data_IF_280329048056
#
_entry.id   IF_280329048056
#
_cell.length_a   1.000
_cell.length_b   1.000
_cell.length_c   1.000
_cell.angle_alpha   90.00
_cell.angle_beta   90.00
_cell.angle_gamma   90.00
#
_symmetry.space_group_name_H-M   'P 1'
#
loop_
_entity.id
_entity.type
_entity.pdbx_description
1 polymer ?
#
# COMPACT_ATOMS: atom_id res chain seq x y z
N UNK A 1 -0.55 4.11 14.15
CA UNK A 1 -0.66 4.21 12.60
C UNK A 1 0.20 5.26 12.26
N UNK A 2 0.57 5.34 10.83
CA UNK A 2 1.72 5.67 10.46
C UNK A 2 1.92 6.78 9.14
N UNK A 3 2.89 7.26 8.88
CA UNK A 3 3.40 7.73 7.46
C UNK A 3 4.27 7.01 7.41
N UNK A 4 4.50 6.93 5.41
CA UNK A 4 5.39 6.18 4.83
C UNK A 4 6.71 6.84 5.91
N UNK A 5 7.42 8.03 5.98
CA UNK A 5 8.56 8.21 6.63
C UNK A 5 8.64 7.77 7.81
N UNK A 6 7.38 7.60 8.75
CA UNK A 6 7.51 7.06 9.85
C UNK A 6 7.94 5.40 9.75
N UNK A 7 7.35 4.56 8.66
CA UNK A 7 7.78 3.50 8.24
C UNK A 7 9.53 3.01 7.87
N UNK A 8 9.66 4.15 7.06
CA UNK A 8 10.77 4.56 6.26
C UNK A 8 12.33 4.58 8.17
N UNK A 9 11.41 5.11 8.68
CA UNK A 9 12.55 5.47 9.45
C UNK A 9 12.39 4.01 10.75
N UNK A 10 11.38 3.91 11.13
CA UNK A 10 11.39 2.50 12.02
C UNK A 10 11.72 1.15 11.63
N UNK A 11 11.56 0.46 9.99
CA UNK A 11 11.83 -0.09 9.33
C UNK A 11 12.71 -0.18 7.94
N UNK A 12 14.00 0.87 8.34
CA UNK A 12 14.48 1.11 7.11
C UNK A 12 14.80 0.02 6.09
N UNK A 13 15.36 -0.98 6.22
CA UNK A 13 15.53 -2.28 5.41
C UNK A 13 14.38 -2.51 4.43
N UNK A 14 13.54 -2.91 5.28
CA UNK A 14 12.17 -3.50 4.94
C UNK A 14 11.47 -2.62 3.68
N UNK A 15 11.20 -1.30 4.68
CA UNK A 15 10.72 -0.17 3.62
C UNK A 15 11.12 0.00 2.41
N UNK A 16 12.48 0.07 2.57
CA UNK A 16 13.05 0.20 1.06
C UNK A 16 12.94 -1.09 0.40
N UNK A 17 13.09 -2.51 0.33
CA UNK A 17 12.45 -3.32 -0.56
C UNK A 17 11.65 -3.42 -0.83
N UNK A 18 10.21 -2.91 0.18
CA UNK A 18 8.95 -2.93 0.22
C UNK A 18 8.72 -1.86 -1.24
N UNK A 19 8.87 -0.63 -0.95
CA UNK A 19 9.17 0.41 -2.00
C UNK A 19 9.64 -0.24 -3.39
N UNK A 20 11.00 -0.98 -3.62
CA UNK A 20 10.95 -1.48 -4.86
C UNK A 20 9.98 -2.10 -5.15
N UNK A 21 9.09 -2.94 -4.99
CA UNK A 21 8.23 -3.92 -5.43
C UNK A 21 7.18 -3.10 -5.31
N UNK A 22 6.79 -2.39 -5.27
CA UNK A 22 5.91 -1.39 -5.30
C UNK A 22 5.78 -0.54 -6.69
N UNK A 23 7.32 0.33 -6.70
CA UNK A 23 7.67 0.85 -7.76
C UNK A 23 7.80 -0.08 -9.37
N UNK A 24 7.93 -1.06 -8.93
CA UNK A 24 8.19 -2.57 -9.99
C UNK A 24 7.12 -2.24 -11.07
N UNK A 25 5.94 -2.28 -10.89
CA UNK A 25 4.77 -1.61 -11.73
C UNK A 25 3.85 -0.56 -11.20
N UNK A 26 3.32 -0.28 -12.49
CA UNK A 26 2.49 1.18 -12.44
C UNK A 26 0.99 0.65 -11.59
N UNK A 27 0.68 -0.60 -11.36
CA UNK A 27 -0.82 -0.98 -11.23
C UNK A 27 -0.55 -1.81 -10.11
N UNK A 28 -1.10 -1.46 -8.82
CA UNK A 28 -0.89 -2.92 -7.90
C UNK A 28 -2.52 -3.02 -7.64
N UNK A 29 -2.75 -4.02 -6.32
CA UNK A 29 -4.03 -4.42 -6.03
C UNK A 29 -4.19 -4.05 -4.63
N UNK A 30 -5.54 -3.10 -5.15
CA UNK A 30 -6.35 -2.22 -3.33
C UNK A 30 -7.65 -3.48 -3.22
N UNK A 31 -7.69 -3.57 -2.16
CA UNK A 31 -8.48 -4.08 -1.64
C UNK A 31 -9.47 -2.81 -0.29
N UNK A 32 -10.66 -3.22 -0.26
CA UNK A 32 -11.68 -2.64 -0.06
C UNK A 32 -12.57 -3.51 0.75
N UNK A 33 -13.65 -2.39 0.96
CA UNK A 33 -14.89 -3.15 2.00
C UNK A 33 -15.97 -2.87 1.23
N UNK A 34 -16.89 -3.67 1.03
CA UNK A 34 -18.34 -2.94 0.37
C UNK A 34 -19.36 -2.82 1.42
N UNK A 35 -20.06 -1.96 1.16
CA UNK A 35 -21.14 -1.91 2.05
C UNK A 35 -21.63 -2.82 3.09
N UNK A 36 -22.36 -4.02 1.98
CA UNK A 36 -22.45 -5.08 2.44
C UNK A 36 -21.23 -5.99 3.59
N UNK A 37 -19.94 -5.29 4.13
CA UNK A 37 -19.35 -5.83 4.54
C UNK A 37 -18.00 -7.45 3.45
N UNK A 38 -18.34 -7.54 2.33
CA UNK A 38 -17.82 -8.41 1.63
C UNK A 38 -16.43 -7.54 1.38
N UNK A 39 -15.20 -8.01 0.66
CA UNK A 39 -13.88 -7.54 0.22
C UNK A 39 -14.50 -7.23 -1.01
N UNK A 40 -13.86 -6.39 -1.82
CA UNK A 40 -13.79 -5.62 -2.89
C UNK A 40 -12.59 -5.94 -3.54
N UNK A 41 -12.15 -6.22 -4.45
CA UNK A 41 -10.46 -6.08 -5.20
C UNK A 41 -10.71 -5.22 -6.53
N UNK A 42 -9.63 -3.88 -6.89
CA UNK A 42 -9.55 -2.71 -7.91
C UNK A 42 -7.99 -3.20 -7.98
N UNK A 43 -8.01 -2.75 -9.58
CA UNK A 43 -6.78 -2.05 -9.73
C UNK A 43 -6.34 -0.68 -9.32
N UNK A 44 -5.45 -0.55 -8.65
CA UNK A 44 -5.30 0.69 -8.66
C UNK A 44 -3.09 1.71 -8.70
N UNK A 45 -3.34 2.68 -8.91
CA UNK A 45 -1.93 3.35 -8.51
C UNK A 45 -1.51 3.55 -7.42
N UNK A 46 -0.41 4.49 -6.71
CA UNK A 46 -0.04 4.72 -5.45
C UNK A 46 1.28 5.40 -6.04
N UNK A 47 1.27 6.64 -4.83
CA UNK A 47 2.44 7.50 -4.92
C UNK A 47 2.63 7.73 -3.74
N UNK A 48 4.18 7.49 -3.74
CA UNK A 48 4.88 7.87 -2.62
C UNK A 48 5.44 9.30 -2.81
N UNK A 49 4.94 10.09 -1.83
CA UNK A 49 5.67 11.99 -1.81
C UNK A 49 5.16 12.37 -0.79
N UNK A 50 6.38 13.58 -0.25
CA UNK A 50 6.06 14.14 1.19
C UNK A 50 5.63 13.47 1.93
N UNK A 51 6.59 12.32 2.06
CA UNK A 51 6.80 11.14 3.52
C UNK A 51 5.68 10.58 3.32
N UNK A 52 4.66 10.38 2.56
CA UNK A 52 3.63 10.03 2.73
C UNK A 52 2.74 8.82 1.87
N UNK A 53 2.49 8.15 1.84
CA UNK A 53 1.48 6.76 0.87
C UNK A 53 0.11 7.62 0.31
N UNK A 54 0.14 8.13 -0.73
CA UNK A 54 -1.42 8.44 -1.47
C UNK A 54 -1.94 7.54 -2.45
N UNK A 55 -3.44 7.29 -1.75
CA UNK A 55 -4.31 6.95 -3.49
C UNK A 55 -5.23 7.83 -3.82
N UNK A 56 -4.88 7.69 -5.39
CA UNK A 56 -5.17 8.51 -6.19
C UNK A 56 -6.80 7.68 -6.95
N UNK A 57 -8.13 8.33 -6.95
CA UNK A 57 -9.31 7.56 -7.72
C UNK A 57 -9.87 8.33 -8.59
N UNK A 58 -10.62 8.34 -9.53
CA UNK A 58 -11.45 8.76 -10.68
C UNK A 58 -12.25 9.30 -9.54
N UNK A 59 -13.47 10.23 -10.24
CA UNK A 59 -14.55 10.85 -9.70
C UNK A 59 -15.24 9.72 -9.51
N UNK A 60 -16.13 9.44 -8.57
CA UNK A 60 -17.43 8.45 -8.28
C UNK A 60 -16.07 7.28 -8.03
N UNK A 61 -15.21 7.08 -8.66
CA UNK A 61 -15.08 5.58 -8.60
C UNK A 61 -15.39 4.69 -7.08
N UNK A 62 -16.02 3.44 -7.35
CA UNK A 62 -16.38 2.60 -6.50
C UNK A 62 -15.40 2.66 -5.22
N UNK A 63 -14.23 2.32 -5.09
CA UNK A 63 -13.30 2.13 -4.82
C UNK A 63 -13.27 3.26 -3.54
N UNK A 64 -13.49 4.71 -4.28
CA UNK A 64 -13.05 5.43 -3.49
C UNK A 64 -14.68 5.86 -2.33
N UNK A 65 -15.83 5.39 -3.17
CA UNK A 65 -17.10 5.51 -2.25
C UNK A 65 -17.06 4.49 -0.93
N UNK A 66 -16.51 3.27 -1.09
CA UNK A 66 -16.20 2.09 0.13
C UNK A 66 -15.05 2.38 0.98
N UNK A 67 -13.98 3.47 0.21
CA UNK A 67 -12.92 4.52 1.49
C UNK A 67 -13.40 5.03 2.28
N UNK A 68 -14.70 5.77 1.66
CA UNK A 68 -15.42 6.77 2.63
C UNK A 68 -16.23 6.38 3.53
N UNK A 69 -16.75 5.14 3.36
CA UNK A 69 -17.64 4.51 4.48
C UNK A 69 -16.96 3.97 5.19
N UNK A 70 -15.93 3.26 5.07
CA UNK A 70 -14.99 2.24 5.97
C UNK A 70 -13.72 2.28 5.08
N UNK A 71 -12.43 3.02 5.49
CA UNK A 71 -11.31 3.76 5.56
C UNK A 71 -10.47 2.49 5.66
N UNK A 72 -10.47 1.55 5.88
CA UNK A 72 -9.58 0.18 6.14
C UNK A 72 -9.41 -0.60 4.66
N UNK A 73 -8.30 -0.54 4.40
CA UNK A 73 -7.73 -0.89 3.07
C UNK A 73 -6.30 -2.02 2.92
N UNK A 74 -6.21 -2.69 2.00
CA UNK A 74 -4.94 -2.95 1.84
C UNK A 74 -4.35 -3.06 0.32
N UNK A 75 -3.29 -2.90 0.21
CA UNK A 75 -2.39 -2.97 -1.13
C UNK A 75 -1.64 -3.95 -0.98
N UNK A 76 -1.56 -4.95 -2.49
CA UNK A 76 -0.48 -5.69 -2.96
C UNK A 76 0.22 -5.22 -3.88
N UNK A 77 1.52 -5.12 -3.60
CA UNK A 77 2.19 -5.36 -5.33
C UNK A 77 1.93 -6.12 -6.42
N UNK A 78 2.28 -5.87 -7.94
CA UNK A 78 2.36 -6.71 -8.21
C UNK A 78 2.98 -7.48 -8.24
N UNK A 79 2.69 -9.00 -8.98
CA UNK A 79 3.28 -9.92 -8.71
C UNK A 79 3.84 -10.98 -10.14
N UNK A 80 5.29 -11.57 -9.93
CA UNK A 80 5.85 -12.34 -11.55
C UNK A 80 5.81 -13.53 -10.73
N UNK A 81 5.66 -14.16 -12.24
CA UNK A 81 5.95 -15.91 -12.18
C UNK A 81 7.40 -16.07 -11.79
N UNK A 82 7.61 -17.52 -11.24
CA UNK A 82 8.95 -18.01 -11.54
C UNK A 82 9.92 -18.16 -12.53
N UNK A 83 10.94 -17.96 -13.04
CA UNK A 83 11.63 -17.71 -12.22
C UNK A 83 11.80 -16.15 -11.57
N UNK A 84 10.98 -15.28 -12.21
CA UNK A 84 11.38 -13.81 -12.38
C UNK A 84 11.08 -13.65 -10.89
N UNK A 85 10.24 -14.11 -9.90
CA UNK A 85 9.77 -13.76 -8.78
C UNK A 85 10.69 -13.46 -7.86
N UNK A 86 11.09 -12.60 -6.91
CA UNK A 86 11.76 -12.16 -6.37
C UNK A 86 11.15 -11.89 -4.36
N UNK A 87 9.96 -11.91 -4.81
CA UNK A 87 9.17 -11.56 -3.17
C UNK A 87 7.93 -10.74 -3.90
N UNK A 88 7.00 -10.84 -2.65
CA UNK A 88 5.70 -9.51 -2.77
C UNK A 88 5.85 -8.77 -1.77
N UNK A 89 5.10 -7.72 -2.00
CA UNK A 89 5.29 -6.48 -0.68
C UNK A 89 3.45 -6.02 -0.73
N UNK A 90 3.10 -6.23 0.71
CA UNK A 90 1.72 -6.02 1.19
C UNK A 90 1.68 -4.62 1.83
N UNK A 91 0.63 -4.11 2.73
CA UNK A 91 0.51 -3.23 3.36
C UNK A 91 -0.85 -3.46 3.50
N UNK A 92 -1.54 -2.58 4.77
CA UNK A 92 -2.47 -2.35 5.14
C UNK A 92 -3.02 -1.50 5.81
N UNK A 93 -4.05 -0.52 6.02
CA UNK A 93 -4.10 0.73 7.34
C UNK A 93 -5.62 1.03 6.67
N UNK A 94 -5.65 2.53 6.88
CA UNK A 94 -6.43 3.22 6.63
C UNK A 94 -6.38 4.22 5.96
N UNK A 95 -7.30 4.70 5.00
CA UNK A 95 -7.05 5.77 3.83
C UNK A 95 -8.01 6.70 3.92
N UNK A 96 -7.66 7.87 4.66
CA UNK A 96 -8.36 8.94 4.80
C UNK A 96 -8.31 10.27 3.58
N UNK A 97 -9.29 10.58 3.10
CA UNK A 97 -9.54 11.38 2.20
C UNK A 97 -9.14 12.76 2.51
N UNK A 98 -8.33 13.67 1.42
CA UNK A 98 -8.17 15.16 0.72
C UNK A 98 -9.12 15.40 0.25
N UNK A 99 -9.76 16.60 0.99
CA UNK A 99 -10.88 17.38 -0.19
C UNK A 99 -9.82 18.79 -0.59
N UNK A 100 -9.07 18.98 -0.12
CA UNK A 100 -8.34 20.19 -0.20
C UNK A 100 -7.64 20.20 -1.62
N UNK A 101 -7.95 20.94 -2.80
CA UNK A 101 -7.59 20.93 -4.06
C UNK A 101 -6.64 21.57 -4.34
N UNK A 102 -5.94 22.42 -3.44
CA UNK A 102 -4.21 22.32 -3.27
C UNK A 102 -3.66 21.38 -3.25
N UNK A 103 -4.05 20.64 -2.18
CA UNK A 103 -3.26 18.99 -1.75
C UNK A 103 -3.73 18.36 -3.09
N UNK A 104 -4.28 17.92 -3.60
CA UNK A 104 -4.99 17.53 -4.31
C UNK A 104 -4.10 17.46 -6.04
N UNK A 105 -4.15 19.07 -6.27
CA UNK A 105 -3.56 19.59 -7.20
C UNK A 105 -1.45 19.15 -7.15
N UNK A 106 -1.18 19.25 -5.60
CA UNK A 106 0.25 19.09 -5.51
C UNK A 106 0.62 17.60 -5.66
N UNK A 107 0.08 16.68 -5.34
CA UNK A 107 -0.29 15.41 -5.02
C UNK A 107 -0.31 14.67 -6.73
N UNK A 108 -1.11 14.53 -6.86
CA UNK A 108 -1.75 14.46 -8.44
C UNK A 108 -1.63 15.15 -9.70
N UNK A 109 -1.77 16.37 -9.76
CA UNK A 109 -1.66 17.35 -10.57
C UNK A 109 -2.72 18.25 -10.72
N UNK A 110 -2.73 19.06 -11.22
CA UNK A 110 -3.71 20.52 -11.71
C UNK A 110 -4.72 20.24 -12.25
N UNK A 111 -4.57 19.31 -13.21
CA UNK A 111 -5.63 18.65 -14.17
C UNK A 111 -6.36 17.52 -13.39
N UNK A 112 -5.96 16.76 -12.23
CA UNK A 112 -6.75 16.08 -11.15
C UNK A 112 -7.60 16.50 -10.35
N UNK A 113 -7.22 17.91 -9.85
CA UNK A 113 -8.57 18.16 -8.80
C UNK A 113 -9.53 17.86 -8.61
N UNK A 114 -10.63 17.36 -9.31
CA UNK A 114 -11.77 16.57 -9.21
C UNK A 114 -11.95 15.29 -8.93
N UNK A 115 -10.65 14.56 -8.85
CA UNK A 115 -10.49 13.18 -8.38
C UNK A 115 -10.68 13.03 -7.22
N UNK A 116 -10.65 11.96 -6.81
CA UNK A 116 -10.15 11.40 -4.96
C UNK A 116 -9.00 11.63 -4.82
N UNK A 117 -8.71 12.04 -3.59
CA UNK A 117 -7.24 11.62 -3.29
C UNK A 117 -7.66 11.50 -1.32
N UNK A 118 -6.28 10.20 -1.37
CA UNK A 118 -6.35 9.20 -0.13
C UNK A 118 -5.18 9.81 0.96
N UNK A 119 -4.66 10.00 1.74
CA UNK A 119 -3.59 9.82 2.84
C UNK A 119 -4.02 8.60 3.27
N UNK A 120 -2.80 7.76 3.44
CA UNK A 120 -2.94 6.23 3.83
C UNK A 120 -2.71 6.40 4.91
N UNK A 121 -3.45 6.22 6.43
CA UNK A 121 -1.99 5.62 7.54
C UNK A 121 -1.98 4.06 7.95
N UNK A 122 -0.46 3.77 7.85
CA UNK A 122 -0.11 2.72 7.75
C UNK A 122 0.13 1.87 8.99
N UNK A 123 -0.47 0.36 9.42
CA UNK A 123 -0.87 -0.25 10.25
C UNK A 123 0.17 -1.18 10.34
N UNK A 124 0.50 -1.82 9.01
CA UNK A 124 1.10 -3.02 8.80
C UNK A 124 1.81 -3.06 7.52
N UNK A 125 3.12 -3.63 7.31
CA UNK A 125 4.09 -3.99 5.82
C UNK A 125 4.23 -4.90 6.31
N UNK A 126 4.16 -5.98 4.86
CA UNK A 126 4.97 -7.29 4.90
C UNK A 126 5.93 -7.61 3.71
N UNK A 127 6.77 -8.07 3.91
CA UNK A 127 7.59 -8.63 2.72
C UNK A 127 7.38 -10.32 2.82
N UNK A 128 7.51 -10.77 1.66
CA UNK A 128 7.30 -12.22 1.56
C UNK A 128 8.53 -12.52 0.38
N UNK A 129 9.22 -13.23 0.84
CA UNK A 129 10.74 -13.70 -0.50
C UNK A 129 10.91 -15.13 -0.13
N UNK A 130 12.04 -15.46 -1.12
CA UNK A 130 12.11 -17.06 -1.21
C UNK A 130 13.72 -16.67 -0.10
N UNK A 131 13.99 -17.64 1.15
CA UNK A 131 14.96 -17.55 1.34
C UNK A 131 16.36 -18.44 1.31
N UNK A 132 17.09 -18.46 1.36
CA UNK A 132 18.44 -18.80 1.04
C UNK A 132 19.13 -19.97 1.88
N UNK A 133 18.81 -21.47 1.40
CA UNK A 133 18.55 -21.86 0.05
C UNK A 133 16.94 -21.77 -0.11
N UNK A 134 16.57 -21.56 -1.21
CA UNK A 134 15.33 -21.25 -1.78
C UNK A 134 14.38 -22.75 -1.32
N UNK A 135 14.38 -23.28 -0.51
CA UNK A 135 13.34 -24.10 0.30
C UNK A 135 12.18 -23.73 1.23
N UNK A 136 12.47 -22.65 1.54
CA UNK A 136 11.30 -21.88 2.59
C UNK A 136 11.24 -20.11 2.37
N UNK A 137 10.46 -19.53 2.49
CA UNK A 137 9.75 -18.66 2.74
C UNK A 137 10.05 -17.74 3.93
N UNK A 138 10.74 -16.20 3.45
CA UNK A 138 11.43 -15.82 4.85
C UNK A 138 10.13 -14.47 4.70
N UNK A 139 9.10 -14.08 5.97
CA UNK A 139 8.47 -13.48 5.99
C UNK A 139 8.62 -12.22 6.75
N UNK A 140 8.89 -11.23 6.80
CA UNK A 140 9.14 -9.64 7.38
C UNK A 140 8.12 -9.09 7.30
N UNK A 141 7.91 -8.44 9.00
CA UNK A 141 6.49 -7.86 8.58
C UNK A 141 6.72 -6.49 9.91
N UNK A 142 6.15 -5.30 9.71
CA UNK A 142 6.73 -4.16 10.29
C UNK A 142 5.21 -4.27 10.78
N UNK A 143 4.68 -3.93 12.20
CA UNK A 143 3.71 -3.30 12.48
C UNK A 143 3.37 -2.31 13.57
N UNK A 144 2.84 -1.31 13.34
CA UNK A 144 2.95 -0.01 14.13
C UNK A 144 2.88 -0.43 15.96
N UNK A 145 3.59 0.05 16.76
CA UNK A 145 3.78 -0.09 18.07
C UNK A 145 4.27 -1.31 17.83
N UNK A 146 4.87 -2.09 17.63
CA UNK A 146 5.34 -3.87 17.27
C UNK A 146 6.54 -4.27 16.73
N UNK A 147 7.17 -3.22 15.77
CA UNK A 147 8.34 -3.04 15.16
C UNK A 147 8.43 -4.15 14.01
N UNK A 148 9.59 -4.79 13.93
CA UNK A 148 9.89 -6.02 13.03
C UNK A 148 9.81 -7.51 13.67
N UNK A 149 9.49 -8.26 12.89
CA UNK A 149 9.38 -9.33 13.09
C UNK A 149 9.62 -10.25 11.65
N UNK A 150 10.29 -11.35 11.91
CA UNK A 150 10.96 -12.16 11.02
C UNK A 150 10.01 -13.40 10.82
N UNK A 151 9.65 -14.37 10.31
CA UNK A 151 8.96 -16.03 10.04
C UNK A 151 9.87 -16.56 9.01
N UNK A 152 9.55 -18.12 8.82
CA UNK A 152 10.05 -18.70 7.92
C UNK A 152 8.60 -19.42 7.53
N UNK A 153 8.80 -19.92 6.77
CA UNK A 153 7.84 -21.36 5.80
C UNK A 153 8.20 -21.75 5.78
N UNK A 154 8.26 -22.93 5.44
CA UNK A 154 8.59 -24.84 4.46
C UNK A 154 7.26 -24.78 4.07
#
# INVERSE_FOLDING_TARGET
MASWQEVEREAPELAARARGMFDASVHKTLATIRRDGSPRISGTEVTFRAGELWLGSMARAVKALDLRRDPRFALHSASADPPGWTGDAKLAGRALEVSDPAVIARINGAQHTGSHLFRCDITELVVVALGDPADHLVIESWHAGRGVQTRTRT
#
